data_IF_875188335429
#
_entry.id   IF_875188335429
#
_cell.length_a   1.000
_cell.length_b   1.000
_cell.length_c   1.000
_cell.angle_alpha   90.00
_cell.angle_beta   90.00
_cell.angle_gamma   90.00
#
_symmetry.space_group_name_H-M   'P 1'
#
loop_
_entity.id
_entity.type
_entity.pdbx_description
1 polymer ?
#
# COMPACT_ATOMS: atom_id res chain seq x y z
N UNK A 1 -16.11 -18.85 30.13
CA UNK A 1 -15.31 -17.87 30.80
C UNK A 1 -15.83 -16.68 28.95
N UNK A 2 -16.93 -15.75 29.14
CA UNK A 2 -17.51 -15.00 28.44
C UNK A 2 -17.71 -13.90 28.89
N UNK A 3 -15.99 -13.02 28.52
CA UNK A 3 -16.32 -11.53 29.03
C UNK A 3 -16.13 -10.69 27.92
N UNK A 4 -18.06 -10.34 28.61
CA UNK A 4 -18.62 -9.19 27.50
C UNK A 4 -17.70 -7.90 27.90
N UNK A 5 -16.87 -7.36 26.64
CA UNK A 5 -16.54 -6.11 26.71
C UNK A 5 -17.25 -5.09 25.94
N UNK A 6 -18.71 -4.81 26.71
CA UNK A 6 -18.87 -4.05 26.80
C UNK A 6 -18.50 -2.65 26.49
N UNK A 7 -17.74 -1.84 25.86
CA UNK A 7 -17.48 -0.37 25.68
C UNK A 7 -18.60 0.35 25.01
N UNK A 8 -19.05 1.40 26.11
CA UNK A 8 -19.97 2.21 26.18
C UNK A 8 -20.23 3.17 25.36
N UNK A 9 -20.80 3.68 25.07
CA UNK A 9 -20.61 4.76 23.61
C UNK A 9 -20.16 6.17 24.16
N UNK A 10 -19.27 6.80 22.92
CA UNK A 10 -19.33 8.21 23.03
C UNK A 10 -18.55 9.12 23.71
N UNK A 11 -16.68 9.33 23.60
CA UNK A 11 -16.18 9.84 23.89
C UNK A 11 -14.69 9.74 23.01
N UNK A 12 -14.16 8.79 22.79
CA UNK A 12 -13.07 8.01 22.94
C UNK A 12 -12.72 7.75 21.32
N UNK A 13 -12.68 9.20 20.84
CA UNK A 13 -11.76 9.24 19.42
C UNK A 13 -10.11 8.98 19.48
N UNK A 14 -9.50 7.83 19.43
CA UNK A 14 -7.93 8.02 19.87
C UNK A 14 -7.28 9.28 18.77
N UNK A 15 -6.80 10.09 19.17
CA UNK A 15 -5.94 11.14 18.45
C UNK A 15 -4.97 10.26 17.12
N UNK A 16 -5.88 10.43 16.29
CA UNK A 16 -5.18 10.09 14.76
C UNK A 16 -6.54 9.70 14.19
N UNK A 17 -5.89 8.35 13.21
CA UNK A 17 -6.80 7.39 12.46
C UNK A 17 -6.84 5.96 12.53
N UNK A 18 -7.60 5.15 12.78
CA UNK A 18 -7.44 3.62 12.84
C UNK A 18 -6.35 3.12 11.46
N UNK A 19 -5.32 2.52 11.70
CA UNK A 19 -4.53 1.54 10.83
C UNK A 19 -4.91 0.31 10.44
N UNK A 20 -5.99 -0.03 11.90
CA UNK A 20 -6.54 -1.66 11.02
C UNK A 20 -7.92 -1.12 9.74
N UNK A 21 -8.57 -0.30 10.22
CA UNK A 21 -9.57 0.39 9.22
C UNK A 21 -9.18 0.51 7.81
N UNK A 22 -7.86 1.58 8.28
CA UNK A 22 -7.68 2.36 7.23
C UNK A 22 -6.76 0.96 6.21
N UNK A 23 -6.40 -0.18 6.69
CA UNK A 23 -5.45 -1.17 6.05
C UNK A 23 -6.77 -2.07 4.91
N UNK A 24 -7.64 -2.20 5.64
CA UNK A 24 -8.94 -2.79 5.10
C UNK A 24 -9.57 -1.43 3.71
N UNK A 25 -9.82 -0.77 4.14
CA UNK A 25 -9.86 0.65 3.12
C UNK A 25 -8.89 -0.17 1.79
N UNK A 26 -7.79 0.54 2.63
CA UNK A 26 -6.47 0.66 1.10
C UNK A 26 -6.09 -0.79 0.11
N UNK A 27 -6.99 -1.82 1.03
CA UNK A 27 -6.74 -3.56 0.41
C UNK A 27 -7.82 -3.17 -0.79
N UNK A 28 -9.02 -2.98 -0.91
CA UNK A 28 -10.22 -2.85 -1.52
C UNK A 28 -9.57 -2.02 -2.67
N UNK A 29 -8.54 -1.19 -2.29
CA UNK A 29 -8.08 -0.50 -3.78
C UNK A 29 -6.94 -0.78 -4.39
N UNK A 30 -6.00 -1.31 -4.19
CA UNK A 30 -4.76 -1.83 -4.23
C UNK A 30 -4.92 -3.41 -4.42
N UNK A 31 -5.35 -4.14 -3.90
CA UNK A 31 -5.53 -5.57 -4.42
C UNK A 31 -7.16 -6.25 -5.38
N UNK A 32 -6.63 -6.68 -6.46
CA UNK A 32 -7.88 -7.56 -7.44
C UNK A 32 -7.62 -8.82 -7.10
N UNK A 33 -8.04 -10.05 -6.71
CA UNK A 33 -7.63 -11.10 -6.59
C UNK A 33 -6.44 -11.25 -6.48
N UNK A 34 -5.46 -11.91 -7.26
CA UNK A 34 -4.05 -12.69 -7.19
C UNK A 34 -3.02 -11.11 -7.59
N UNK A 35 -3.79 -9.93 -8.13
CA UNK A 35 -3.38 -8.58 -8.54
C UNK A 35 -3.16 -7.53 -7.59
N UNK A 36 -1.64 -6.50 -7.77
CA UNK A 36 -1.64 -5.88 -6.85
C UNK A 36 -1.63 -4.58 -7.64
N UNK A 37 -1.49 -3.19 -6.95
CA UNK A 37 -1.44 -2.16 -7.80
C UNK A 37 0.01 -1.56 -7.68
N UNK A 38 0.46 -1.61 -8.42
CA UNK A 38 2.03 -1.00 -8.91
C UNK A 38 1.75 1.08 -9.87
N UNK A 39 2.17 1.76 -8.78
CA UNK A 39 2.51 3.22 -9.74
C UNK A 39 3.68 2.69 -10.70
N UNK A 40 5.02 2.03 -10.32
CA UNK A 40 5.87 1.93 -11.46
C UNK A 40 6.01 0.50 -11.21
N UNK A 41 6.43 -0.21 -12.60
CA UNK A 41 7.80 -1.34 -12.84
C UNK A 41 8.78 -0.85 -13.11
N UNK A 42 9.43 -2.16 -12.98
CA UNK A 42 10.96 -2.32 -13.24
C UNK A 42 11.72 -1.12 -13.37
N UNK A 43 11.74 -0.34 -12.57
CA UNK A 43 12.41 1.05 -12.63
C UNK A 43 13.78 0.95 -11.99
N UNK A 44 14.72 1.28 -13.11
CA UNK A 44 16.19 1.05 -12.56
C UNK A 44 16.44 2.30 -11.43
N UNK A 45 17.97 2.17 -10.55
CA UNK A 45 18.04 2.71 -9.41
C UNK A 45 19.40 2.88 -9.26
N UNK A 46 20.23 4.07 -8.99
CA UNK A 46 21.70 3.92 -8.64
C UNK A 46 21.94 3.61 -7.18
N UNK A 47 21.02 3.29 -6.46
CA UNK A 47 21.10 3.02 -5.19
C UNK A 47 21.57 1.33 -4.74
N UNK A 48 22.78 1.06 -3.89
CA UNK A 48 22.72 -0.14 -3.48
C UNK A 48 24.03 -0.64 -4.28
N UNK A 49 24.65 -0.24 -5.35
CA UNK A 49 25.55 -0.75 -6.35
C UNK A 49 24.41 -0.87 -8.00
N UNK A 50 23.01 -0.43 -7.49
CA UNK A 50 22.46 -0.55 -8.73
C UNK A 50 21.11 -1.50 -8.06
N UNK A 51 20.05 -1.43 -8.10
CA UNK A 51 18.82 -1.86 -7.94
C UNK A 51 17.77 -1.63 -8.83
N UNK A 52 17.03 -2.87 -9.72
CA UNK A 52 15.72 -2.14 -10.12
C UNK A 52 14.25 -2.77 -9.21
N UNK A 53 13.53 -1.74 -9.30
CA UNK A 53 12.35 -1.88 -8.48
C UNK A 53 10.92 -1.11 -8.96
N UNK A 54 10.17 -1.94 -8.39
CA UNK A 54 8.93 -1.72 -8.59
C UNK A 54 8.44 -1.10 -7.67
N UNK A 55 7.49 0.26 -7.57
CA UNK A 55 6.78 1.28 -6.70
C UNK A 55 5.35 0.77 -6.39
N UNK A 56 4.99 0.05 -4.78
CA UNK A 56 3.43 -0.20 -4.87
C UNK A 56 2.62 1.14 -4.81
N UNK A 57 1.18 0.71 -4.97
CA UNK A 57 0.53 1.53 -4.46
C UNK A 57 -0.28 1.58 -3.16
N UNK A 58 -0.65 1.86 -2.89
CA UNK A 58 -1.56 2.33 -0.84
C UNK A 58 -0.73 1.82 -0.07
N UNK A 59 -1.04 2.91 1.33
CA UNK A 59 -0.21 2.61 2.79
C UNK A 59 -1.14 2.54 3.61
N UNK A 60 -0.80 2.03 4.63
CA UNK A 60 -1.99 2.05 5.88
C UNK A 60 -1.18 3.47 7.14
N UNK A 61 0.14 4.22 6.39
CA UNK A 61 0.49 5.27 7.06
C UNK A 61 0.17 6.63 6.37
N UNK A 62 -0.24 7.42 7.42
CA UNK A 62 -0.52 9.22 6.91
C UNK A 62 0.95 10.19 7.02
N UNK A 63 2.26 9.42 7.28
CA UNK A 63 3.64 9.87 7.06
C UNK A 63 3.41 11.32 6.73
N UNK A 64 3.28 12.53 7.39
CA UNK A 64 3.68 13.56 6.74
C UNK A 64 4.87 13.94 5.77
N UNK A 65 5.48 13.40 5.75
CA UNK A 65 7.02 13.38 4.72
C UNK A 65 7.13 12.60 3.83
N UNK A 66 5.62 11.55 3.57
CA UNK A 66 5.71 10.51 2.64
C UNK A 66 6.45 10.90 1.19
N UNK A 67 7.71 10.19 0.52
CA UNK A 67 8.55 10.62 -0.12
C UNK A 67 7.15 9.78 -1.21
N UNK A 68 6.81 8.82 -1.23
CA UNK A 68 5.71 8.25 -2.21
C UNK A 68 4.77 9.09 -2.95
N UNK A 69 4.23 9.94 -2.40
CA UNK A 69 3.16 11.37 -3.16
C UNK A 69 1.83 10.73 -3.33
N UNK A 70 1.97 10.46 -4.53
CA UNK A 70 0.30 10.22 -5.61
C UNK A 70 0.08 8.40 -5.07
N UNK A 71 0.73 7.64 -4.99
CA UNK A 71 0.92 6.37 -5.25
C UNK A 71 -0.19 6.23 -3.80
N UNK A 72 -0.08 6.93 -2.23
CA UNK A 72 -0.55 6.93 -1.22
C UNK A 72 -1.72 7.68 -0.98
N UNK A 73 -1.67 8.82 -1.54
CA UNK A 73 -2.60 10.45 -1.18
C UNK A 73 -3.53 10.03 -2.37
N UNK A 74 -3.17 9.30 -3.83
CA UNK A 74 -4.51 9.20 -4.92
C UNK A 74 -4.30 7.62 -5.43
N UNK A 75 -4.50 6.74 -4.02
CA UNK A 75 -4.41 5.21 -4.59
C UNK A 75 -5.65 4.92 -5.57
N UNK A 76 -6.64 5.50 -5.65
CA UNK A 76 -7.68 5.00 -6.49
C UNK A 76 -7.42 5.35 -7.93
N UNK A 77 -6.68 6.19 -8.51
CA UNK A 77 -6.35 7.35 -10.07
C UNK A 77 -4.91 6.47 -9.91
N UNK A 78 -3.94 6.20 -8.81
CA UNK A 78 -2.80 5.98 -9.48
C UNK A 78 -2.15 4.48 -9.67
N UNK A 79 -1.59 4.08 -10.68
CA UNK A 79 -0.99 3.09 -10.91
C UNK A 79 -1.41 1.78 -12.00
N UNK A 80 -0.98 0.71 -11.78
CA UNK A 80 -2.01 -0.47 -12.50
C UNK A 80 -1.74 -1.48 -11.82
N UNK A 81 -2.48 -2.94 -12.17
CA UNK A 81 -2.70 -4.04 -11.42
C UNK A 81 -1.99 -4.90 -12.08
N UNK A 82 -1.02 -5.70 -11.74
CA UNK A 82 0.17 -7.00 -11.95
C UNK A 82 -0.02 -7.97 -10.94
N UNK A 83 0.01 -9.59 -11.80
CA UNK A 83 0.23 -10.32 -10.96
C UNK A 83 1.87 -10.41 -10.50
N UNK A 84 1.97 -11.14 -9.73
CA UNK A 84 2.94 -11.29 -9.05
C UNK A 84 4.25 -12.06 -9.90
N UNK A 85 3.97 -12.69 -11.10
CA UNK A 85 4.64 -13.07 -12.10
C UNK A 85 4.85 -12.06 -13.24
N UNK A 86 3.77 -11.19 -13.68
CA UNK A 86 3.93 -10.03 -14.45
C UNK A 86 5.23 -8.88 -13.75
N UNK A 87 4.93 -9.23 -12.51
CA UNK A 87 6.17 -8.15 -11.56
C UNK A 87 7.96 -8.41 -11.60
N UNK A 88 7.36 -10.04 -11.13
CA UNK A 88 8.92 -11.05 -11.31
C UNK A 88 9.58 -10.73 -12.48
N UNK A 89 8.87 -10.99 -13.54
CA UNK A 89 9.42 -11.23 -15.19
C UNK A 89 9.80 -9.71 -15.62
N UNK A 90 9.08 -8.68 -14.95
CA UNK A 90 9.17 -6.75 -15.46
C UNK A 90 11.00 -6.78 -14.51
N UNK A 91 10.86 -7.28 -13.52
CA UNK A 91 12.34 -7.09 -12.58
C UNK A 91 13.47 -7.70 -13.54
N UNK A 92 13.37 -8.70 -13.52
CA UNK A 92 14.27 -9.83 -13.90
C UNK A 92 14.49 -9.63 -15.39
N UNK A 93 14.11 -8.70 -16.39
CA UNK A 93 14.27 -8.41 -17.68
C UNK A 93 15.01 -7.13 -17.76
N UNK A 94 15.18 -6.30 -16.46
CA UNK A 94 16.23 -4.92 -16.41
C UNK A 94 17.30 -5.12 -15.74
N UNK A 95 17.77 -6.49 -14.95
CA UNK A 95 18.45 -6.68 -14.49
C UNK A 95 19.80 -7.88 -15.26
#
# INVERSE_FOLDING_TARGET
VLENVVHSAASDKPDGYDPVALTAAAEKVVIRGNKRKYARIARPLRFYGGITSAQEVGCNLRCKFCFSDKPVRRPHSTGRFYSPQEVFNALTKEA
#
